data_IF_978955703100
#
_entry.id   IF_978955703100
#
_cell.length_a   1.000
_cell.length_b   1.000
_cell.length_c   1.000
_cell.angle_alpha   90.00
_cell.angle_beta   90.00
_cell.angle_gamma   90.00
#
_symmetry.space_group_name_H-M   'P 1'
#
loop_
_entity.id
_entity.type
_entity.pdbx_description
1 polymer ?
#
# COMPACT_ATOMS: atom_id res chain seq x y z
N UNK A 1 -6.38 -16.64 8.20
CA UNK A 1 -6.80 -15.75 7.69
C UNK A 1 -5.77 -14.40 7.54
N UNK A 2 -5.27 -13.47 6.91
CA UNK A 2 -4.69 -12.74 7.38
C UNK A 2 -5.41 -11.30 7.37
N UNK A 3 -4.80 -10.68 8.57
CA UNK A 3 -5.62 -9.68 8.74
C UNK A 3 -4.53 -8.31 8.70
N UNK A 4 -4.48 -7.56 7.79
CA UNK A 4 -3.71 -6.54 7.55
C UNK A 4 -3.80 -5.18 6.67
N UNK A 5 -3.57 -4.25 7.17
CA UNK A 5 -3.66 -2.95 6.47
C UNK A 5 -3.70 -3.10 4.76
N UNK A 6 -4.33 -2.46 3.64
CA UNK A 6 -3.33 -2.42 2.48
C UNK A 6 -3.86 -1.23 1.89
N UNK A 7 -2.94 -0.51 0.78
CA UNK A 7 -3.24 0.48 0.88
C UNK A 7 -3.55 0.21 -1.41
N UNK A 8 -4.57 1.01 -2.16
CA UNK A 8 -4.68 0.75 -2.95
C UNK A 8 -4.91 1.99 -4.03
N UNK A 9 -4.09 2.24 -5.22
CA UNK A 9 -3.86 3.04 -5.95
C UNK A 9 -4.98 2.66 -7.13
N UNK A 10 -5.84 3.95 -7.47
CA UNK A 10 -6.87 3.98 -8.47
C UNK A 10 -7.26 5.44 -8.74
N UNK A 11 -8.04 5.41 -9.79
CA UNK A 11 -8.47 6.48 -10.45
C UNK A 11 -9.66 6.18 -10.04
N UNK A 12 -10.48 7.50 -10.41
CA UNK A 12 -11.80 7.43 -10.95
C UNK A 12 -12.27 9.00 -10.78
N UNK A 13 -13.40 9.61 -11.27
CA UNK A 13 -13.84 11.00 -11.88
C UNK A 13 -13.84 11.76 -10.66
N UNK A 14 -14.34 11.26 -9.39
CA UNK A 14 -14.17 12.09 -8.55
C UNK A 14 -13.45 11.20 -6.71
N UNK A 15 -12.51 10.51 -7.29
CA UNK A 15 -11.78 10.62 -6.38
C UNK A 15 -12.33 9.08 -5.17
N UNK A 16 -13.15 8.77 -5.46
CA UNK A 16 -14.22 8.08 -4.57
C UNK A 16 -14.13 6.22 -5.24
N UNK A 17 -13.67 5.18 -4.23
CA UNK A 17 -13.03 4.38 -4.39
C UNK A 17 -15.03 3.46 -5.09
N UNK A 18 -15.08 3.00 -6.52
CA UNK A 18 -16.17 2.27 -6.82
C UNK A 18 -16.79 3.28 -7.39
N UNK A 19 -16.40 4.86 -7.77
CA UNK A 19 -16.98 5.70 -8.48
C UNK A 19 -16.68 5.91 -10.10
N UNK A 20 -17.96 6.80 -10.45
CA UNK A 20 -17.46 7.18 -12.09
C UNK A 20 -16.24 6.62 -12.03
N UNK A 21 -15.76 6.07 -13.66
CA UNK A 21 -14.49 6.00 -14.15
C UNK A 21 -13.77 5.26 -13.26
N UNK A 22 -14.26 4.11 -12.10
CA UNK A 22 -13.35 3.95 -11.22
C UNK A 22 -12.40 2.53 -11.99
N UNK A 23 -10.76 2.96 -12.13
CA UNK A 23 -10.07 2.38 -12.27
C UNK A 23 -8.99 1.86 -11.32
N UNK A 24 -8.53 -0.02 -10.86
CA UNK A 24 -7.41 0.33 -10.24
C UNK A 24 -5.94 -0.36 -10.81
N UNK A 25 -5.37 0.40 -10.20
CA UNK A 25 -3.65 0.32 -10.73
C UNK A 25 -3.06 -0.72 -9.51
N UNK A 26 -3.05 -0.55 -8.46
CA UNK A 26 -1.89 -1.63 -7.86
C UNK A 26 -2.84 -1.78 -6.10
N UNK A 27 -2.53 -2.65 -5.60
CA UNK A 27 -3.10 -3.02 -4.35
C UNK A 27 -1.98 -3.78 -3.72
N UNK A 28 -1.88 -3.23 -2.61
CA UNK A 28 -0.71 -3.59 -1.95
C UNK A 28 -0.44 -3.79 -0.61
N UNK A 29 -0.60 -4.90 0.34
CA UNK A 29 -0.40 -5.55 1.60
C UNK A 29 0.63 -5.40 2.23
N UNK A 30 0.49 -4.85 3.31
CA UNK A 30 1.86 -4.76 4.52
C UNK A 30 2.53 -6.11 4.81
N UNK A 31 1.88 -7.10 4.56
CA UNK A 31 2.69 -8.26 3.73
C UNK A 31 3.28 -8.57 3.07
N UNK A 32 3.42 -7.99 2.32
CA UNK A 32 4.23 -7.55 0.41
C UNK A 32 3.33 -8.81 -0.38
N UNK A 33 2.08 -9.20 0.01
CA UNK A 33 1.00 -9.67 -1.09
C UNK A 33 0.45 -8.45 -1.84
N UNK A 34 0.14 -8.49 -3.39
CA UNK A 34 0.07 -7.58 -4.14
C UNK A 34 -0.61 -7.81 -5.16
N UNK A 35 -1.20 -6.94 -6.26
CA UNK A 35 -1.64 -7.11 -7.26
C UNK A 35 -1.74 -6.00 -8.04
N UNK A 36 -1.55 -6.21 -9.22
CA UNK A 36 -1.73 -4.81 -10.05
C UNK A 36 -1.78 -5.02 -11.63
N UNK A 37 -2.79 -4.09 -11.85
CA UNK A 37 -3.36 -4.17 -13.44
C UNK A 37 -1.68 -3.92 -14.68
N UNK A 38 -2.03 -5.39 -15.05
CA UNK A 38 -0.97 -5.63 -16.31
C UNK A 38 -0.82 -4.40 -17.08
N UNK A 39 -1.98 -3.97 -17.92
CA UNK A 39 -2.23 -3.10 -18.93
C UNK A 39 -1.96 -1.90 -18.23
N UNK A 40 -2.00 -1.42 -17.12
CA UNK A 40 -1.87 -0.06 -16.34
C UNK A 40 -0.56 -0.08 -15.63
N UNK A 41 -0.02 -1.05 -15.31
CA UNK A 41 1.44 -0.75 -14.13
C UNK A 41 2.12 -1.79 -14.70
N UNK A 42 3.51 -1.54 -14.50
CA UNK A 42 4.73 -2.27 -14.14
C UNK A 42 4.87 -2.11 -12.68
N UNK A 43 5.01 -3.33 -12.08
CA UNK A 43 5.63 -3.59 -10.12
C UNK A 43 6.63 -3.98 -10.10
N UNK A 44 7.46 -3.59 -9.03
CA UNK A 44 8.30 -4.52 -8.38
C UNK A 44 8.23 -3.91 -6.96
N UNK A 45 8.32 -5.54 -6.12
CA UNK A 45 8.21 -5.22 -5.22
C UNK A 45 8.98 -6.15 -4.62
N UNK A 46 9.52 -5.62 -3.47
CA UNK A 46 10.84 -6.25 -2.30
C UNK A 46 10.20 -6.14 -0.96
N UNK A 47 10.92 -7.59 -0.14
CA UNK A 47 10.01 -7.32 1.40
C UNK A 47 11.06 -8.09 1.96
N UNK A 48 11.69 -7.15 2.88
CA UNK A 48 13.07 -6.91 3.83
C UNK A 48 12.12 -7.32 5.44
N UNK A 49 13.02 -8.00 5.88
CA UNK A 49 12.91 -8.24 7.36
C UNK A 49 14.39 -7.81 8.27
N UNK A 50 13.71 -6.99 9.47
CA UNK A 50 15.03 -7.02 10.57
C UNK A 50 15.02 -7.74 11.45
N UNK A 51 15.81 -7.97 12.12
CA UNK A 51 16.04 -8.79 13.37
C UNK A 51 15.18 -8.70 14.42
N UNK A 52 14.12 -7.38 14.47
CA UNK A 52 12.58 -7.62 14.72
C UNK A 52 11.81 -8.92 14.70
N UNK A 53 11.93 -9.24 13.42
CA UNK A 53 10.98 -10.02 12.94
C UNK A 53 11.08 -11.50 13.14
N UNK A 54 10.43 -11.93 13.79
CA UNK A 54 10.42 -13.32 14.50
C UNK A 54 9.10 -14.17 13.94
N UNK A 55 8.44 -14.39 12.67
CA UNK A 55 7.64 -15.09 12.06
C UNK A 55 6.55 -14.43 11.89
N UNK A 56 6.04 -14.94 10.81
CA UNK A 56 4.33 -14.30 9.81
C UNK A 56 3.46 -14.51 11.17
N UNK A 57 3.52 -15.54 12.00
CA UNK A 57 2.65 -15.68 12.82
C UNK A 57 2.23 -14.51 14.19
N UNK A 58 3.64 -14.20 14.31
CA UNK A 58 4.21 -13.35 15.31
C UNK A 58 4.11 -12.17 15.10
N UNK A 59 4.42 -11.49 13.50
CA UNK A 59 3.58 -10.62 13.16
C UNK A 59 2.53 -9.88 13.19
N UNK A 60 1.63 -11.07 12.93
CA UNK A 60 0.47 -11.31 12.60
C UNK A 60 -0.29 -10.83 14.53
N UNK A 61 -0.31 -11.87 15.17
CA UNK A 61 -0.75 -11.37 16.43
C UNK A 61 -0.14 -10.13 17.31
N UNK A 62 1.23 -9.46 16.65
CA UNK A 62 1.45 -8.27 17.07
C UNK A 62 0.47 -7.85 16.63
N UNK A 63 0.21 -7.73 15.01
CA UNK A 63 -0.56 -6.58 14.71
C UNK A 63 -2.31 -6.44 15.06
N UNK A 64 -3.15 -7.59 15.29
CA UNK A 64 -3.84 -7.72 16.14
C UNK A 64 -4.05 -6.82 17.56
N UNK A 65 -3.42 -6.89 17.85
CA UNK A 65 -3.24 -5.78 19.39
C UNK A 65 -3.16 -4.47 19.03
N UNK A 66 -2.74 -3.92 18.05
CA UNK A 66 -3.36 -2.93 17.64
C UNK A 66 -1.48 -1.73 17.47
N UNK A 67 -0.71 -1.87 16.26
CA UNK A 67 0.75 -1.00 16.14
C UNK A 67 0.08 -0.02 15.37
N UNK A 68 1.42 0.95 15.67
CA UNK A 68 1.48 1.56 14.18
C UNK A 68 2.23 1.51 13.19
N UNK A 69 1.52 1.94 11.68
CA UNK A 69 2.31 1.48 11.00
C UNK A 69 2.69 2.49 9.94
N UNK A 70 3.60 2.87 9.53
CA UNK A 70 3.86 4.01 8.38
C UNK A 70 4.02 3.38 7.15
N UNK A 71 3.47 4.74 6.14
CA UNK A 71 3.40 4.23 4.62
C UNK A 71 4.13 5.51 4.44
N UNK A 72 5.07 5.92 3.75
CA UNK A 72 5.79 6.92 2.79
C UNK A 72 5.11 6.63 1.10
N UNK A 73 4.78 7.69 0.46
CA UNK A 73 4.62 7.35 -0.87
C UNK A 73 5.21 8.86 -1.69
N UNK A 74 6.11 8.45 -3.05
CA UNK A 74 6.26 9.56 -3.82
C UNK A 74 6.12 9.17 -4.81
N UNK A 75 5.93 10.36 -6.10
CA UNK A 75 5.48 10.30 -7.27
C UNK A 75 6.66 10.85 -7.84
N UNK A 76 7.18 10.01 -9.05
CA UNK A 76 7.99 11.36 -9.77
C UNK A 76 7.42 10.69 -11.70
N UNK A 77 6.42 11.44 -11.90
CA UNK A 77 6.43 11.47 -13.01
C UNK A 77 5.57 10.01 -13.22
N UNK A 78 6.01 9.42 -14.16
CA UNK A 78 5.01 7.83 -14.00
C UNK A 78 5.19 6.67 -13.24
N UNK A 79 6.14 7.04 -11.82
CA UNK A 79 7.28 6.48 -11.01
C UNK A 79 6.53 6.82 -9.86
N UNK A 80 5.75 5.48 -8.82
CA UNK A 80 4.91 5.78 -7.75
C UNK A 80 5.99 4.85 -6.39
N UNK A 81 6.33 5.30 -5.89
CA UNK A 81 7.17 4.74 -4.67
C UNK A 81 6.47 4.66 -3.39
N UNK A 82 6.33 3.54 -2.88
CA UNK A 82 5.93 3.24 -2.18
C UNK A 82 6.70 2.20 -0.79
N UNK A 83 6.80 2.87 0.52
CA UNK A 83 7.43 1.98 1.38
C UNK A 83 6.58 1.77 2.48
N UNK A 84 6.39 0.89 3.06
CA UNK A 84 5.93 0.36 4.84
C UNK A 84 6.82 0.01 5.58
N UNK A 85 7.15 0.38 6.52
CA UNK A 85 7.50 -0.06 7.78
C UNK A 85 6.70 -0.71 9.08
N UNK A 86 6.66 -1.85 9.45
CA UNK A 86 6.00 -2.48 10.41
C UNK A 86 6.73 -3.80 10.79
N UNK A 87 6.59 -3.59 12.57
CA UNK A 87 7.55 -5.10 13.09
C UNK A 87 8.56 -5.72 12.46
N UNK A 88 8.99 -4.89 11.71
CA UNK A 88 10.64 -5.42 11.28
C UNK A 88 9.92 -6.03 9.94
N UNK A 89 9.08 -5.87 9.39
CA UNK A 89 9.19 -5.85 7.74
C UNK A 89 8.74 -4.89 7.09
N UNK A 90 9.46 -4.31 6.55
CA UNK A 90 9.46 -3.08 5.55
C UNK A 90 8.90 -4.05 3.73
N UNK A 91 8.19 -3.55 2.97
CA UNK A 91 8.10 -3.46 2.07
C UNK A 91 8.19 -2.49 1.42
N UNK A 92 8.87 -2.77 0.35
CA UNK A 92 9.05 -1.20 -0.82
C UNK A 92 8.74 -1.31 -2.42
N UNK A 93 8.06 -0.71 -3.24
CA UNK A 93 7.08 -1.07 -4.16
C UNK A 93 7.44 -0.40 -5.09
N UNK A 94 7.73 -0.36 -6.01
CA UNK A 94 8.37 0.44 -7.58
C UNK A 94 7.04 0.50 -8.74
N UNK A 95 6.06 1.39 -9.02
CA UNK A 95 5.04 0.89 -10.10
C UNK A 95 5.43 2.24 -11.10
N UNK A 96 5.67 1.48 -12.55
CA UNK A 96 5.29 2.60 -13.31
C UNK A 96 4.36 2.58 -14.01
N UNK A 97 3.46 3.75 -14.07
CA UNK A 97 2.12 3.82 -14.66
C UNK A 97 2.48 3.88 -16.12
N UNK A 98 1.62 3.02 -16.67
CA UNK A 98 1.99 2.64 -18.30
C UNK A 98 0.97 3.93 -19.30
N UNK A 99 -0.24 4.38 -18.70
CA UNK A 99 -1.36 4.61 -18.92
C UNK A 99 -0.95 6.41 -18.69
N UNK A 100 -1.77 7.21 -19.46
CA UNK A 100 -1.51 8.57 -19.55
C UNK A 100 -2.21 9.20 -18.02
N UNK A 101 -2.62 8.60 -17.35
CA UNK A 101 -3.18 9.47 -16.08
C UNK A 101 -2.32 10.05 -15.28
N UNK A 102 -3.17 11.05 -14.73
CA UNK A 102 -2.36 12.40 -14.17
C UNK A 102 -2.24 11.99 -12.57
N UNK A 103 -3.66 11.95 -12.80
CA UNK A 103 -4.15 12.23 -10.92
C UNK A 103 -4.52 10.63 -10.76
N UNK A 104 -4.26 10.60 -9.49
CA UNK A 104 -4.27 9.09 -8.82
C UNK A 104 -4.50 9.34 -7.32
N UNK A 105 -5.17 8.53 -6.35
CA UNK A 105 -5.74 8.52 -5.37
C UNK A 105 -4.95 7.35 -4.80
N UNK A 106 -5.00 7.22 -3.17
CA UNK A 106 -4.56 6.48 -2.65
C UNK A 106 -5.76 5.89 -1.56
N UNK A 107 -6.06 5.18 -1.50
CA UNK A 107 -7.07 4.40 -0.79
C UNK A 107 -6.62 3.50 0.63
N UNK A 108 -6.46 3.44 2.05
CA UNK A 108 -6.06 3.05 2.67
C UNK A 108 -7.54 2.23 3.24
N UNK A 109 -7.06 0.69 3.59
CA UNK A 109 -8.32 0.13 4.12
C UNK A 109 -7.65 -1.18 4.97
N UNK A 110 -8.62 -1.88 5.09
CA UNK A 110 -7.94 -3.53 5.89
C UNK A 110 -8.78 -4.51 5.61
N UNK A 111 -7.86 -5.67 5.32
CA UNK A 111 -8.47 -6.70 5.11
C UNK A 111 -8.45 -7.62 6.77
N UNK A 112 -10.02 -7.21 7.10
CA UNK A 112 -10.50 -8.03 8.31
C UNK A 112 -9.41 -7.09 9.88
N UNK A 113 -9.41 -6.15 9.54
CA UNK A 113 -8.57 -4.81 10.51
C UNK A 113 -9.08 -3.64 10.52
N UNK A 114 -9.07 -3.04 11.92
CA UNK A 114 -9.27 -1.37 11.80
C UNK A 114 -8.00 -1.01 11.48
N UNK A 115 -8.45 0.26 11.01
CA UNK A 115 -7.94 1.59 11.36
C UNK A 115 -7.93 2.80 11.40
N UNK A 116 -7.25 2.79 12.68
CA UNK A 116 -7.70 4.38 13.46
C UNK A 116 -6.82 5.15 13.63
N UNK A 117 -6.72 6.45 14.01
CA UNK A 117 -5.48 7.66 14.17
C UNK A 117 -5.00 8.45 13.00
N UNK A 118 -5.17 7.63 11.83
CA UNK A 118 -4.70 8.10 10.54
C UNK A 118 -4.54 9.44 10.66
N UNK A 119 -3.04 9.88 10.24
CA UNK A 119 -2.33 11.07 10.22
C UNK A 119 -1.64 11.43 9.03
N UNK A 120 -1.96 11.96 7.75
CA UNK A 120 -1.10 12.42 6.93
C UNK A 120 -0.45 13.50 6.95
N UNK A 121 1.25 13.69 6.73
CA UNK A 121 2.01 14.85 6.69
C UNK A 121 2.71 14.75 5.00
N UNK A 122 3.02 15.87 4.83
CA UNK A 122 3.41 16.36 3.53
C UNK A 122 4.98 16.54 3.80
N UNK A 123 5.70 15.46 2.71
CA UNK A 123 7.00 16.42 3.29
C UNK A 123 8.14 16.64 1.90
N UNK A 124 8.77 18.07 1.75
CA UNK A 124 9.05 18.70 0.93
C UNK A 124 10.22 18.37 0.49
#
# INVERSE_FOLDING_TARGET
VWHCPYFCIFSSKNGQVGGDKYREYLLLKMDGENWESEEKVVNEVLIDHTGDFSGWENWMDKNKQGIDCKLRIRREGKMIFMKTENLGVSVNSISTVKDGTKKLYIALTGDQCAISNTRIFREN
#
